data_IF_214872667177
#
_entry.id   IF_214872667177
#
_cell.length_a   1.000
_cell.length_b   1.000
_cell.length_c   1.000
_cell.angle_alpha   90.00
_cell.angle_beta   90.00
_cell.angle_gamma   90.00
#
_symmetry.space_group_name_H-M   'P 1'
#
loop_
_entity.id
_entity.type
_entity.pdbx_description
1 polymer ?
#
# COMPACT_ATOMS: atom_id res chain seq x y z
N UNK A 1 -22.64 7.56 -8.49
CA UNK A 1 -22.35 5.94 -8.35
C UNK A 1 -21.77 6.15 -7.03
N UNK A 2 -22.08 4.81 -6.04
CA UNK A 2 -21.60 4.79 -4.67
C UNK A 2 -20.59 3.20 -4.74
N UNK A 3 -19.41 4.02 -4.17
CA UNK A 3 -18.10 3.55 -4.17
C UNK A 3 -18.36 2.43 -3.35
N UNK A 4 -17.17 0.85 -3.86
CA UNK A 4 -17.13 0.06 -2.94
C UNK A 4 -16.90 0.44 -1.72
N UNK A 5 -17.15 -0.46 -0.66
CA UNK A 5 -16.05 0.25 0.71
C UNK A 5 -14.75 -0.71 1.06
N UNK A 6 -14.41 -1.30 0.41
CA UNK A 6 -12.78 -1.96 0.10
C UNK A 6 -12.47 -0.82 -0.75
N UNK A 7 -12.81 -0.19 -1.34
CA UNK A 7 -12.10 0.89 -2.41
C UNK A 7 -11.60 1.90 -1.61
N UNK A 8 -12.73 2.55 -0.17
CA UNK A 8 -12.60 3.19 0.49
C UNK A 8 -11.49 3.14 1.37
N UNK A 9 -11.63 1.41 2.01
CA UNK A 9 -10.65 1.03 2.68
C UNK A 9 -9.11 0.56 2.20
N UNK A 10 -9.19 0.92 0.87
CA UNK A 10 -7.97 0.36 0.09
C UNK A 10 -7.15 2.44 -0.11
N UNK A 11 -7.62 3.05 -0.58
CA UNK A 11 -7.49 4.21 -0.67
C UNK A 11 -7.00 5.13 0.64
N UNK A 12 -7.99 4.61 1.43
CA UNK A 12 -7.62 5.06 3.39
C UNK A 12 -5.74 4.72 3.65
N UNK A 13 -6.12 3.30 3.60
CA UNK A 13 -5.26 2.93 4.57
C UNK A 13 -3.84 2.48 3.32
N UNK A 14 -3.48 2.80 2.09
CA UNK A 14 -2.60 3.11 1.52
C UNK A 14 -1.72 4.32 1.95
N UNK A 15 -2.53 5.12 1.45
CA UNK A 15 -2.56 6.58 1.60
C UNK A 15 -2.04 6.55 3.22
N UNK A 16 -2.70 6.14 4.29
CA UNK A 16 -1.91 6.09 5.82
C UNK A 16 -0.74 5.93 5.56
N UNK A 17 -0.24 4.68 5.11
CA UNK A 17 0.93 3.36 5.03
C UNK A 17 1.75 4.66 4.34
N UNK A 18 1.84 5.19 2.85
CA UNK A 18 2.78 5.58 2.67
C UNK A 18 3.27 7.13 3.12
N UNK A 19 1.95 7.72 3.89
CA UNK A 19 2.27 9.07 4.60
C UNK A 19 3.42 9.04 5.80
N UNK A 20 3.02 7.44 6.45
CA UNK A 20 3.98 7.20 7.41
C UNK A 20 5.48 6.65 6.76
N UNK A 21 5.56 6.12 5.81
CA UNK A 21 6.56 5.54 5.30
C UNK A 21 7.53 6.98 4.35
N UNK A 22 6.66 8.07 4.02
CA UNK A 22 7.58 9.14 3.69
C UNK A 22 7.95 10.18 4.77
N UNK A 23 6.93 10.46 5.79
CA UNK A 23 7.54 10.62 7.57
C UNK A 23 8.94 9.91 7.90
N UNK A 24 9.00 9.05 7.64
CA UNK A 24 10.16 7.96 8.18
C UNK A 24 11.32 7.81 7.22
N UNK A 25 10.91 8.70 5.71
CA UNK A 25 12.76 8.74 5.04
C UNK A 25 13.05 10.16 5.59
N UNK A 26 12.48 11.31 6.52
CA UNK A 26 13.60 12.33 6.70
C UNK A 26 14.60 11.92 7.58
N UNK A 27 14.48 10.40 8.33
CA UNK A 27 15.42 9.88 9.06
C UNK A 27 16.80 9.36 8.33
N UNK A 28 16.73 8.93 6.92
CA UNK A 28 18.13 8.76 6.03
C UNK A 28 18.43 9.82 5.63
N UNK A 29 18.30 10.83 5.79
CA UNK A 29 18.55 12.32 5.55
C UNK A 29 19.55 12.79 7.32
N UNK A 30 19.80 12.52 7.89
CA UNK A 30 20.27 12.47 9.22
C UNK A 30 19.40 13.10 10.01
N UNK A 31 18.28 13.72 9.84
CA UNK A 31 17.36 15.05 9.94
C UNK A 31 16.82 14.84 11.54
N UNK A 32 17.26 13.57 12.09
CA UNK A 32 16.32 13.15 13.35
C UNK A 32 17.36 12.39 14.26
N UNK A 33 17.01 12.70 15.83
CA UNK A 33 18.14 11.90 16.66
C UNK A 33 18.48 10.69 16.88
N UNK A 34 19.18 10.10 17.19
CA UNK A 34 19.47 8.50 17.15
C UNK A 34 18.55 7.34 18.12
N UNK A 35 17.68 8.52 19.44
CA UNK A 35 16.89 7.50 19.64
C UNK A 35 15.76 7.34 19.21
N UNK A 36 15.45 8.21 18.17
CA UNK A 36 14.62 8.03 17.62
C UNK A 36 14.13 7.03 16.17
N UNK A 37 15.01 5.91 16.50
CA UNK A 37 15.15 4.69 15.32
C UNK A 37 14.33 3.93 15.45
N UNK A 38 13.80 3.98 17.12
CA UNK A 38 12.60 2.41 17.52
C UNK A 38 11.46 3.38 16.64
N UNK A 39 11.03 4.54 16.64
CA UNK A 39 9.80 5.14 16.50
C UNK A 39 10.04 4.93 14.84
N UNK A 40 11.26 5.24 14.07
CA UNK A 40 11.13 4.94 12.74
C UNK A 40 11.23 3.34 12.13
N UNK A 41 11.42 2.93 12.79
CA UNK A 41 11.45 1.33 12.92
C UNK A 41 9.79 0.93 12.91
N UNK A 42 9.06 1.21 13.66
CA UNK A 42 7.81 1.12 14.16
C UNK A 42 7.14 1.93 12.66
N UNK A 43 7.28 2.80 12.51
CA UNK A 43 6.39 3.79 11.67
C UNK A 43 6.38 2.62 10.53
N UNK A 44 7.84 2.48 9.99
CA UNK A 44 7.76 1.91 8.76
C UNK A 44 7.17 0.43 8.70
N UNK A 45 7.21 -0.28 10.27
CA UNK A 45 6.51 -1.64 9.81
C UNK A 45 5.10 -1.39 9.91
N UNK A 46 4.49 -0.13 10.76
CA UNK A 46 3.25 0.38 10.49
C UNK A 46 2.19 0.74 9.36
N UNK A 47 3.68 1.10 8.28
CA UNK A 47 3.42 1.96 6.89
C UNK A 47 3.32 0.61 6.07
N UNK A 48 4.04 -0.74 6.29
CA UNK A 48 4.29 -1.89 5.60
C UNK A 48 2.43 -2.93 5.87
N UNK A 49 2.43 -2.49 7.01
CA UNK A 49 1.40 -3.40 7.25
C UNK A 49 -0.34 -2.61 7.02
N UNK A 50 -0.47 -1.41 6.58
CA UNK A 50 -1.28 -1.01 6.16
C UNK A 50 -1.40 -0.26 4.90
N UNK A 51 -0.44 -0.56 4.25
CA UNK A 51 -0.27 -0.88 2.60
C UNK A 51 -0.64 -2.23 2.32
N UNK A 52 -0.20 -3.14 2.95
CA UNK A 52 -0.63 -4.86 2.58
C UNK A 52 -2.02 -4.84 2.68
N UNK A 53 -2.63 -4.53 3.99
CA UNK A 53 -3.72 -4.54 4.41
C UNK A 53 -5.12 -3.77 3.08
N UNK A 54 -4.70 -2.90 3.09
CA UNK A 54 -5.24 -1.87 1.69
C UNK A 54 -5.50 -2.26 0.23
N UNK A 55 -3.96 -3.53 0.19
CA UNK A 55 -4.29 -3.73 -1.00
C UNK A 55 -4.64 -5.63 -1.03
N UNK A 56 -4.75 -5.80 0.01
CA UNK A 56 -5.93 -7.33 0.29
C UNK A 56 -7.11 -7.00 0.38
N UNK A 57 -7.63 -5.41 0.71
CA UNK A 57 -8.96 -4.75 0.78
C UNK A 57 -9.63 -4.96 -0.42
N UNK A 58 -8.81 -4.65 -1.35
CA UNK A 58 -9.15 -4.37 -2.89
C UNK A 58 -9.44 -6.16 -3.29
N UNK A 59 -9.41 -6.90 -3.13
CA UNK A 59 -9.88 -8.38 -3.31
C UNK A 59 -11.28 -8.47 -3.31
N UNK A 60 -11.89 -7.96 -1.89
CA UNK A 60 -13.00 -8.05 -1.50
C UNK A 60 -14.06 -7.19 -2.60
N UNK A 61 -13.58 -6.58 -3.49
CA UNK A 61 -14.72 -6.03 -4.34
C UNK A 61 -14.85 -7.29 -5.74
N UNK A 62 -13.99 -8.34 -5.91
CA UNK A 62 -13.66 -8.82 -7.09
C UNK A 62 -14.88 -10.16 -7.10
N UNK A 63 -15.57 -10.21 -8.19
CA UNK A 63 -16.48 -11.21 -7.97
C UNK A 63 -15.71 -12.67 -8.24
N UNK A 64 -14.59 -12.78 -8.66
CA UNK A 64 -14.23 -13.98 -8.13
C UNK A 64 -12.37 -13.78 -8.02
N UNK A 65 -12.20 -14.00 -6.41
CA UNK A 65 -11.19 -14.07 -5.68
C UNK A 65 -10.18 -14.78 -6.13
N UNK A 66 -10.51 -16.22 -6.98
CA UNK A 66 -9.43 -16.84 -6.78
C UNK A 66 -8.46 -16.52 -8.28
N UNK A 67 -9.24 -15.74 -8.97
CA UNK A 67 -8.49 -15.08 -10.14
C UNK A 67 -7.98 -13.60 -10.27
N UNK A 68 -7.51 -13.43 -8.63
CA UNK A 68 -7.06 -11.88 -8.31
C UNK A 68 -5.59 -12.20 -8.97
N UNK A 69 -4.89 -13.05 -9.36
CA UNK A 69 -3.68 -13.38 -9.81
C UNK A 69 -3.03 -12.83 -11.17
N UNK A 70 -4.18 -13.28 -11.39
CA UNK A 70 -4.19 -12.86 -13.28
C UNK A 70 -4.19 -11.59 -13.29
N UNK A 71 -4.70 -10.75 -12.58
CA UNK A 71 -4.04 -9.12 -12.73
C UNK A 71 -3.08 -8.70 -13.33
N UNK A 72 -2.14 -9.63 -12.83
CA UNK A 72 -0.48 -9.76 -13.47
C UNK A 72 0.37 -9.65 -14.81
N UNK A 73 -1.00 -10.83 -15.31
CA UNK A 73 -0.42 -11.71 -16.66
C UNK A 73 -0.28 -10.45 -18.03
N UNK A 74 -1.18 -9.45 -17.98
CA UNK A 74 -1.35 -8.57 -19.08
C UNK A 74 -1.07 -7.55 -19.27
N UNK A 75 0.59 -7.34 -18.02
CA UNK A 75 1.27 -6.37 -17.95
C UNK A 75 1.74 -6.08 -19.47
N UNK A 76 1.70 -6.36 -20.59
CA UNK A 76 2.01 -5.85 -21.99
C UNK A 76 0.99 -5.01 -22.51
N UNK A 77 -0.05 -5.29 -22.43
CA UNK A 77 -1.43 -5.01 -22.94
C UNK A 77 -2.02 -3.68 -22.24
N UNK A 78 -2.44 -4.12 -20.76
CA UNK A 78 -3.03 -3.57 -19.59
C UNK A 78 -1.96 -2.59 -18.58
N UNK A 79 -2.76 -1.41 -19.13
CA UNK A 79 -1.67 -0.44 -17.95
C UNK A 79 -1.81 -0.56 -16.84
N UNK A 80 -2.95 -0.84 -16.07
CA UNK A 80 -3.30 -1.43 -14.83
C UNK A 80 -2.50 -2.76 -14.44
N UNK A 81 -2.34 -3.75 -15.21
CA UNK A 81 -1.59 -4.72 -14.62
C UNK A 81 0.22 -4.23 -15.22
N UNK A 82 0.81 -3.42 -15.43
CA UNK A 82 1.97 -2.88 -15.49
C UNK A 82 2.38 -2.05 -14.42
N UNK A 83 1.27 -1.17 -13.76
CA UNK A 83 1.15 -0.63 -12.20
C UNK A 83 1.74 -1.50 -11.39
N UNK A 84 1.00 -2.49 -11.63
CA UNK A 84 1.13 -3.55 -10.33
C UNK A 84 1.88 -4.52 -10.50
N UNK A 85 3.13 -4.41 -11.62
CA UNK A 85 4.29 -5.53 -11.95
C UNK A 85 5.43 -4.38 -12.25
N UNK A 86 5.16 -3.28 -12.44
CA UNK A 86 6.54 -2.19 -12.18
C UNK A 86 6.62 -2.11 -11.03
#
# INVERSE_FOLDING_TARGET
MKPAASVLLLTTSTGFGFGLWRGSGHTRLGLLPGHARILIAAGVATSLLFASFGLGASMFHLERKERAWRAFSQWRSSWLSREGVA
#
